data_IF_671197182865
#
_entry.id   IF_671197182865
#
_cell.length_a   1.000
_cell.length_b   1.000
_cell.length_c   1.000
_cell.angle_alpha   90.00
_cell.angle_beta   90.00
_cell.angle_gamma   90.00
#
_symmetry.space_group_name_H-M   'P 1'
#
loop_
_entity.id
_entity.type
_entity.pdbx_description
1 polymer ?
#
# COMPACT_ATOMS: atom_id res chain seq x y z
N UNK A 1 -17.40 4.95 -3.98
CA UNK A 1 -16.25 5.32 -3.18
C UNK A 1 -16.33 6.45 -3.56
N UNK A 2 -16.59 8.21 -2.49
CA UNK A 2 -16.38 9.40 -3.29
C UNK A 2 -15.19 9.48 -4.24
N UNK A 3 -15.38 9.81 -5.01
CA UNK A 3 -14.04 10.15 -6.70
C UNK A 3 -12.87 10.91 -6.42
N UNK A 4 -12.50 10.87 -4.82
CA UNK A 4 -11.35 11.50 -5.31
C UNK A 4 -10.35 10.51 -4.13
N UNK A 5 -10.58 9.24 -3.67
CA UNK A 5 -9.88 8.19 -3.32
C UNK A 5 -8.51 7.92 -4.58
N UNK A 6 -7.56 6.99 -4.00
CA UNK A 6 -6.76 6.41 -4.73
C UNK A 6 -6.20 5.20 -4.14
N UNK A 7 -6.24 3.76 -4.65
CA UNK A 7 -5.40 2.93 -4.30
C UNK A 7 -4.47 2.68 -4.96
N UNK A 8 -3.08 2.27 -4.70
CA UNK A 8 -1.90 2.34 -4.81
C UNK A 8 -0.80 0.82 -4.62
N UNK A 9 -0.09 0.82 -5.06
CA UNK A 9 0.99 -0.03 -5.26
C UNK A 9 2.12 0.18 -4.49
N UNK A 10 3.05 0.14 -3.79
CA UNK A 10 4.42 0.47 -3.63
C UNK A 10 5.43 -0.53 -4.63
N UNK A 11 6.27 0.09 -4.29
CA UNK A 11 8.22 -0.68 -5.16
C UNK A 11 7.71 -2.26 -4.21
N UNK A 12 7.43 -2.62 -3.17
CA UNK A 12 7.67 -3.87 -2.72
C UNK A 12 6.15 -4.50 -2.77
N UNK A 13 5.16 -4.08 -3.43
CA UNK A 13 3.71 -4.71 -3.22
C UNK A 13 3.01 -4.27 -1.77
N UNK A 14 3.15 -3.03 -1.10
CA UNK A 14 2.58 -2.58 -0.21
C UNK A 14 1.44 -1.77 -0.93
N UNK A 15 0.32 -2.29 0.31
CA UNK A 15 -1.44 -1.83 -0.19
C UNK A 15 -1.19 -0.16 -0.04
N UNK A 16 -1.68 0.75 -0.49
CA UNK A 16 -1.56 1.74 0.00
C UNK A 16 -3.04 2.72 -0.22
N UNK A 17 -3.40 3.47 0.72
CA UNK A 17 -4.69 4.25 0.66
C UNK A 17 -4.23 5.92 0.45
N UNK A 18 -4.41 6.30 -0.25
CA UNK A 18 -4.79 7.51 -0.59
C UNK A 18 -6.01 7.86 -0.34
N UNK A 19 -5.92 8.97 0.67
CA UNK A 19 -7.47 9.28 0.91
C UNK A 19 -7.97 10.20 0.28
N UNK A 20 -9.56 11.16 0.48
CA UNK A 20 -9.84 12.02 0.35
C UNK A 20 -9.61 13.14 0.77
N UNK A 21 -9.32 14.61 0.15
CA UNK A 21 -9.77 15.64 1.32
C UNK A 21 -10.68 15.74 1.78
N UNK A 22 -10.49 15.48 3.02
CA UNK A 22 -11.79 15.40 4.32
C UNK A 22 -11.37 17.01 5.40
N UNK A 23 -12.99 17.17 5.42
CA UNK A 23 -13.04 18.20 6.53
C UNK A 23 -12.38 17.93 7.88
N UNK A 24 -13.00 16.54 8.65
CA UNK A 24 -12.73 16.18 10.27
C UNK A 24 -12.07 14.84 10.36
N UNK A 25 -11.36 14.86 10.93
CA UNK A 25 -10.27 13.55 11.66
C UNK A 25 -11.34 12.26 11.47
N UNK A 26 -12.51 12.53 12.32
CA UNK A 26 -13.74 11.75 12.11
C UNK A 26 -14.24 10.99 10.69
N UNK A 27 -14.40 12.35 9.78
CA UNK A 27 -14.41 11.49 8.37
C UNK A 27 -13.36 10.76 7.70
N UNK A 28 -12.08 10.92 8.15
CA UNK A 28 -10.78 9.99 7.73
C UNK A 28 -10.98 9.26 8.26
N UNK A 29 -10.66 9.03 9.83
CA UNK A 29 -11.24 7.35 10.66
C UNK A 29 -12.51 6.43 9.64
N UNK A 30 -13.64 7.37 9.26
CA UNK A 30 -14.42 6.49 8.94
C UNK A 30 -14.26 5.54 7.50
N UNK A 31 -13.30 6.77 6.48
CA UNK A 31 -12.30 6.15 5.27
C UNK A 31 -11.90 5.14 5.14
N UNK A 32 -10.90 5.24 6.32
CA UNK A 32 -9.30 4.41 6.77
C UNK A 32 -10.58 3.10 6.98
N UNK A 33 -11.88 2.82 8.05
CA UNK A 33 -12.13 2.20 8.34
C UNK A 33 -12.83 1.37 7.20
N UNK A 34 -13.74 2.35 6.52
CA UNK A 34 -14.10 1.77 5.18
C UNK A 34 -13.35 0.89 4.66
N UNK A 35 -12.48 1.47 4.22
CA UNK A 35 -11.43 0.75 3.28
C UNK A 35 -10.70 -0.36 3.67
N UNK A 36 -10.85 -0.57 4.98
CA UNK A 36 -10.06 -2.03 6.09
C UNK A 36 -11.42 -2.98 5.66
N UNK A 37 -12.39 -2.45 5.87
CA UNK A 37 -13.54 -3.10 5.79
C UNK A 37 -13.62 -3.93 4.32
N UNK A 38 -13.66 -3.46 3.09
CA UNK A 38 -13.38 -3.54 1.68
C UNK A 38 -12.31 -4.47 1.79
N UNK A 39 -11.17 -4.16 1.91
CA UNK A 39 -9.71 -5.29 1.77
C UNK A 39 -10.00 -6.37 2.53
N UNK A 40 -10.48 -6.63 3.91
CA UNK A 40 -10.77 -7.66 4.30
C UNK A 40 -11.98 -8.39 3.59
N UNK A 41 -13.08 -7.93 3.48
CA UNK A 41 -13.73 -8.55 2.71
C UNK A 41 -13.41 -9.64 1.22
N UNK A 42 -12.24 -8.67 0.75
CA UNK A 42 -12.44 -9.48 -0.56
C UNK A 42 -10.85 -10.89 -0.25
N UNK A 43 -10.12 -9.98 0.97
CA UNK A 43 -8.72 -10.65 0.77
C UNK A 43 -9.17 -11.88 2.00
N UNK A 44 -10.27 -12.11 2.53
CA UNK A 44 -10.83 -13.49 3.41
C UNK A 44 -10.58 -14.64 2.23
N UNK A 45 -11.82 -14.15 1.17
CA UNK A 45 -11.82 -15.29 0.14
C UNK A 45 -10.69 -15.78 -0.45
N UNK A 46 -9.52 -14.77 -0.57
CA UNK A 46 -8.26 -15.28 -0.64
C UNK A 46 -7.44 -16.19 0.13
N UNK A 47 -7.70 -16.04 1.27
CA UNK A 47 -6.60 -16.36 1.85
C UNK A 47 -5.58 -15.83 2.74
N UNK A 48 -5.57 -14.30 2.01
CA UNK A 48 -4.52 -12.95 2.33
C UNK A 48 -4.74 -12.33 3.43
N UNK A 49 -3.80 -11.85 4.52
CA UNK A 49 -4.20 -11.04 5.32
C UNK A 49 -2.87 -9.85 5.39
N UNK A 50 -3.74 -8.77 5.90
CA UNK A 50 -2.86 -7.55 5.61
C UNK A 50 -1.78 -7.04 7.02
N UNK A 51 -1.14 -6.73 7.10
CA UNK A 51 -0.48 -6.59 8.52
C UNK A 51 0.07 -4.61 8.28
N UNK A 52 -0.35 -4.00 9.14
CA UNK A 52 0.13 -2.39 9.69
C UNK A 52 1.33 -2.71 10.44
N UNK A 53 2.83 -2.56 9.98
CA UNK A 53 3.94 -2.58 10.76
C UNK A 53 5.07 -1.35 9.43
N UNK A 54 6.02 -0.75 10.25
CA UNK A 54 6.70 0.25 9.63
C UNK A 54 8.00 -0.79 8.76
N UNK A 55 8.12 -2.00 8.90
CA UNK A 55 9.55 -2.62 7.93
C UNK A 55 8.96 -4.25 7.97
N UNK A 56 9.23 -4.95 7.27
CA UNK A 56 9.02 -6.08 6.70
C UNK A 56 9.83 -7.22 7.52
N UNK A 57 9.11 -8.43 8.38
CA UNK A 57 9.82 -8.89 9.35
C UNK A 57 10.18 -10.20 9.23
N UNK A 58 10.63 -10.23 8.06
CA UNK A 58 10.91 -11.85 7.67
C UNK A 58 11.82 -11.80 6.24
N UNK A 59 11.68 -11.26 5.16
CA UNK A 59 11.78 -11.44 4.08
C UNK A 59 13.28 -10.25 3.60
N UNK A 60 14.05 -11.07 3.62
CA UNK A 60 15.08 -10.07 3.08
C UNK A 60 15.34 -9.29 1.82
N UNK A 61 15.40 -8.51 2.19
CA UNK A 61 15.46 -7.30 0.60
C UNK A 61 15.02 -7.94 -0.49
N UNK A 62 16.48 -8.89 -0.70
CA UNK A 62 16.57 -9.16 -2.12
C UNK A 62 15.04 -10.17 -2.29
N UNK A 63 14.01 -10.49 -1.36
CA UNK A 63 13.46 -11.79 -1.74
C UNK A 63 12.01 -11.34 -1.56
N UNK A 64 11.89 -9.75 -1.65
CA UNK A 64 10.45 -8.58 -1.35
C UNK A 64 10.35 -8.55 -3.52
N UNK A 65 9.12 -8.94 -3.77
CA UNK A 65 8.61 -8.98 -4.95
C UNK A 65 8.51 -7.51 -5.47
N UNK A 66 8.82 -7.11 -6.96
CA UNK A 66 8.80 -5.32 -7.23
C UNK A 66 7.68 -5.47 -8.24
N UNK A 67 7.16 -4.45 -7.32
CA UNK A 67 5.87 -4.12 -8.81
C UNK A 67 6.14 -4.00 -10.03
N UNK A 68 5.45 -3.69 -11.21
CA UNK A 68 6.14 -3.74 -12.36
C UNK A 68 5.23 -2.35 -12.72
N UNK A 69 6.00 -1.58 -12.68
CA UNK A 69 5.64 0.12 -12.50
C UNK A 69 7.33 0.74 -12.86
N UNK A 70 7.41 1.17 -14.40
CA UNK A 70 8.86 1.61 -14.58
C UNK A 70 9.88 2.44 -13.85
N UNK A 71 8.60 3.39 -13.09
CA UNK A 71 9.74 4.24 -12.18
C UNK A 71 10.21 3.72 -11.07
N UNK A 72 9.55 2.65 -10.64
CA UNK A 72 10.30 1.92 -9.40
C UNK A 72 12.14 0.98 -9.81
N UNK A 73 12.20 1.06 -11.39
CA UNK A 73 13.27 0.41 -11.89
C UNK A 73 14.15 1.51 -12.20
N UNK A 74 13.97 2.60 -12.32
CA UNK A 74 14.87 3.54 -12.15
C UNK A 74 15.39 4.35 -10.84
N UNK A 75 13.78 4.70 -10.41
CA UNK A 75 14.64 4.87 -8.49
C UNK A 75 15.41 3.40 -7.84
N UNK A 76 15.46 2.59 -8.38
CA UNK A 76 16.06 1.41 -7.84
C UNK A 76 17.67 1.79 -8.10
N UNK A 77 17.44 1.64 -9.65
CA UNK A 77 19.10 1.67 -10.29
C UNK A 77 19.51 3.41 -9.45
N UNK A 78 18.93 4.39 -9.65
CA UNK A 78 19.71 5.26 -8.96
C UNK A 78 20.30 5.17 -7.80
N UNK A 79 19.43 4.56 -7.02
CA UNK A 79 19.75 4.03 -5.24
C UNK A 79 20.80 3.10 -4.65
N UNK A 80 20.81 2.26 -6.13
CA UNK A 80 22.19 1.38 -5.91
C UNK A 80 23.46 2.25 -6.91
N UNK A 81 23.59 3.30 -7.42
CA UNK A 81 24.38 3.91 -8.02
C UNK A 81 25.12 4.81 -7.08
N UNK A 82 24.21 4.95 -6.25
CA UNK A 82 24.20 6.16 -5.02
C UNK A 82 24.59 5.69 -3.66
N UNK A 83 25.58 4.48 -3.85
CA UNK A 83 26.07 3.78 -2.71
C UNK A 83 27.36 3.84 -3.01
#
# INVERSE_FOLDING_TARGET
>A
MNGKQSISMEPGGQFELSSAPLETLHQTCAEVNSHLYQVKAVAEEMGIGFIGIGFHPKLERKDIPIMPKGRYEIMRNYLRSAR
#
